data_IF_076753350687
#
_entry.id   IF_076753350687
#
_cell.length_a   1.000
_cell.length_b   1.000
_cell.length_c   1.000
_cell.angle_alpha   90.00
_cell.angle_beta   90.00
_cell.angle_gamma   90.00
#
_symmetry.space_group_name_H-M   'P 1'
#
loop_
_entity.id
_entity.type
_entity.pdbx_description
1 polymer ?
#
# COMPACT_ATOMS: atom_id res chain seq x y z
N UNK A 1 15.62 41.73 22.79
CA UNK A 1 16.53 41.17 21.99
C UNK A 1 15.87 39.55 22.21
N UNK A 2 15.41 39.25 20.69
CA UNK A 2 14.77 38.41 21.10
C UNK A 2 15.80 37.38 20.11
N UNK A 3 14.88 36.11 20.86
CA UNK A 3 15.25 34.75 20.10
C UNK A 3 14.25 34.05 20.02
N UNK A 4 13.53 33.75 18.98
CA UNK A 4 12.34 32.94 18.90
C UNK A 4 12.99 31.28 18.58
N UNK A 5 12.41 30.71 18.91
CA UNK A 5 12.73 28.76 19.53
C UNK A 5 12.61 28.05 17.50
N UNK A 6 13.91 27.94 17.49
CA UNK A 6 13.42 27.49 15.86
C UNK A 6 12.74 26.03 15.80
N UNK A 7 11.86 26.58 14.82
CA UNK A 7 10.57 25.40 14.28
C UNK A 7 11.40 24.51 13.95
N UNK A 8 11.45 22.99 14.61
CA UNK A 8 11.88 21.71 13.98
C UNK A 8 11.59 21.75 13.05
N UNK A 9 11.86 21.13 11.86
CA UNK A 9 10.92 20.54 10.46
C UNK A 9 11.06 19.11 10.82
N UNK A 10 10.07 18.59 11.38
CA UNK A 10 9.27 17.49 11.57
C UNK A 10 9.35 16.73 10.09
N UNK A 11 10.23 16.30 9.22
CA UNK A 11 10.39 15.74 8.22
C UNK A 11 9.61 14.44 8.64
N UNK A 12 8.29 14.21 7.64
CA UNK A 12 7.68 13.32 7.98
C UNK A 12 7.93 12.06 7.38
N UNK A 13 8.56 11.24 8.22
CA UNK A 13 9.06 9.99 8.06
C UNK A 13 7.81 8.97 7.09
N UNK A 14 8.57 8.67 6.20
CA UNK A 14 7.10 7.56 5.39
C UNK A 14 6.91 6.82 5.95
N UNK A 15 5.46 6.62 6.42
CA UNK A 15 5.17 5.25 6.82
C UNK A 15 5.21 4.19 6.16
N UNK A 16 5.71 3.47 6.62
CA UNK A 16 5.72 1.67 6.10
C UNK A 16 4.51 1.52 5.76
N UNK A 17 3.78 1.47 5.84
CA UNK A 17 2.40 0.65 5.17
C UNK A 17 2.73 -1.13 5.43
N UNK A 18 2.94 -2.24 6.20
CA UNK A 18 3.10 -3.54 5.98
C UNK A 18 1.43 -3.47 5.11
N UNK A 19 1.93 -4.47 4.71
CA UNK A 19 0.62 -5.34 3.78
C UNK A 19 0.05 -6.29 4.62
N UNK A 20 -1.01 -6.41 4.88
CA UNK A 20 -1.81 -7.59 5.49
C UNK A 20 -1.59 -8.53 4.86
N UNK A 21 -2.00 -9.69 5.67
CA UNK A 21 -3.05 -11.06 5.05
C UNK A 21 -4.12 -10.88 4.68
N UNK A 22 -4.86 -10.20 4.76
CA UNK A 22 -6.70 -9.56 4.62
C UNK A 22 -6.27 -8.84 3.30
N UNK A 23 -5.18 -7.69 3.15
CA UNK A 23 -5.27 -7.36 1.67
C UNK A 23 -4.69 -8.13 0.32
N UNK A 24 -3.62 -8.91 0.90
CA UNK A 24 -2.94 -10.21 -0.10
C UNK A 24 -4.54 -10.89 -0.54
N UNK A 25 -5.55 -10.96 0.52
CA UNK A 25 -7.11 -12.22 0.09
C UNK A 25 -7.75 -11.37 -0.91
N UNK A 26 -7.58 -10.11 -0.45
CA UNK A 26 -8.41 -9.59 -1.16
C UNK A 26 -7.80 -9.10 -2.63
N UNK A 27 -6.97 -8.71 -2.64
CA UNK A 27 -5.78 -8.59 -3.90
C UNK A 27 -6.62 -9.79 -4.92
N UNK A 28 -6.03 -11.26 -4.03
CA UNK A 28 -6.27 -12.50 -4.79
C UNK A 28 -7.98 -12.76 -5.78
N UNK A 29 -8.55 -12.34 -4.57
CA UNK A 29 -10.10 -12.42 -4.85
C UNK A 29 -10.59 -11.49 -5.95
N UNK A 30 -10.27 -10.33 -6.19
CA UNK A 30 -10.35 -9.53 -7.05
C UNK A 30 -9.53 -9.91 -8.71
N UNK A 31 -8.34 -10.44 -8.85
CA UNK A 31 -7.82 -10.65 -9.55
C UNK A 31 -8.51 -11.97 -10.47
N UNK A 32 -9.41 -13.08 -9.69
CA UNK A 32 -10.47 -13.86 -9.80
C UNK A 32 -11.55 -13.36 -10.28
N UNK A 33 -11.83 -12.31 -10.10
CA UNK A 33 -13.30 -11.86 -10.47
C UNK A 33 -12.84 -10.90 -11.45
N UNK A 34 -12.04 -9.86 -11.92
CA UNK A 34 -11.55 -9.04 -12.72
C UNK A 34 -11.68 -10.26 -13.75
N UNK A 35 -10.63 -11.11 -13.81
CA UNK A 35 -10.49 -12.35 -15.11
C UNK A 35 -11.95 -13.11 -15.43
N UNK A 36 -13.07 -13.26 -14.28
CA UNK A 36 -14.34 -13.84 -14.81
C UNK A 36 -15.23 -12.77 -15.21
N UNK A 37 -14.64 -11.30 -14.92
CA UNK A 37 -15.54 -10.13 -16.09
C UNK A 37 -14.72 -9.87 -16.97
N UNK A 38 -14.37 -10.56 -17.66
CA UNK A 38 -13.16 -10.03 -18.77
C UNK A 38 -12.34 -8.56 -18.42
N UNK A 39 -11.97 -8.23 -17.24
CA UNK A 39 -11.38 -7.04 -16.90
C UNK A 39 -10.04 -7.01 -16.94
N UNK A 40 -9.27 -6.12 -17.18
CA UNK A 40 -7.32 -6.00 -16.98
C UNK A 40 -7.71 -5.21 -15.83
N UNK A 41 -6.93 -6.38 -14.62
CA UNK A 41 -6.74 -5.97 -13.41
C UNK A 41 -5.23 -4.84 -13.58
N UNK A 42 -5.77 -3.91 -12.18
CA UNK A 42 -3.58 -3.67 -12.20
C UNK A 42 -2.65 -3.85 -12.14
N UNK A 43 -1.95 -3.44 -12.03
CA UNK A 43 -0.26 -4.42 -11.96
C UNK A 43 0.18 -4.29 -10.57
N UNK A 44 -0.39 -2.98 -10.26
CA UNK A 44 -0.36 -3.30 -8.25
C UNK A 44 -1.03 -4.22 -7.53
N UNK A 45 -2.57 -4.38 -8.09
CA UNK A 45 -2.99 -5.65 -7.63
C UNK A 45 -2.17 -7.03 -7.70
N UNK A 46 -1.65 -6.86 -9.11
CA UNK A 46 -0.61 -8.01 -8.99
C UNK A 46 0.36 -8.32 -7.93
N UNK A 47 1.15 -7.12 -8.03
CA UNK A 47 2.37 -7.38 -6.73
C UNK A 47 1.40 -7.02 -5.14
N UNK A 48 0.59 -7.05 -5.27
CA UNK A 48 -0.36 -6.98 -3.92
C UNK A 48 -0.76 -8.59 -3.14
N UNK A 49 -1.26 -8.73 -4.43
CA UNK A 49 -1.45 -10.67 -4.26
C UNK A 49 -0.25 -11.06 -4.36
N UNK A 50 0.90 -11.00 -4.74
CA UNK A 50 2.53 -11.55 -4.95
C UNK A 50 3.28 -11.19 -3.60
N UNK A 51 2.35 -10.22 -3.21
CA UNK A 51 3.33 -9.53 -1.82
C UNK A 51 3.20 -10.52 -0.63
N UNK A 52 2.45 -12.46 -0.41
CA UNK A 52 2.35 -13.62 0.03
C UNK A 52 3.62 -13.40 1.05
N UNK A 53 4.04 -13.73 2.16
CA UNK A 53 5.18 -13.92 2.74
C UNK A 53 4.81 -15.14 3.16
N UNK A 54 5.79 -15.77 2.83
CA UNK A 54 5.86 -17.64 3.31
C UNK A 54 6.39 -17.14 5.09
#
# INVERSE_FOLDING_TARGET
MAVEPAEREVTPRPKVHRVTQVQVNAAKLRLVTDRKLGITSPEWVHRLAAAERR
#
